data_IF_946223310420
#
_entry.id   IF_946223310420
#
_cell.length_a   1.000
_cell.length_b   1.000
_cell.length_c   1.000
_cell.angle_alpha   90.00
_cell.angle_beta   90.00
_cell.angle_gamma   90.00
#
_symmetry.space_group_name_H-M   'P 1'
#
loop_
_entity.id
_entity.type
_entity.pdbx_description
1 polymer ?
#
# COMPACT_ATOMS: atom_id res chain seq x y z
N UNK A 1 -16.50 -4.51 -24.00
CA UNK A 1 -14.67 -3.64 -23.39
C UNK A 1 -15.20 -2.52 -24.56
N UNK A 2 -14.70 -2.87 -25.78
CA UNK A 2 -14.57 -1.74 -26.68
C UNK A 2 -15.24 -0.84 -27.16
N UNK A 3 -16.47 -1.62 -26.91
CA UNK A 3 -17.68 -0.86 -27.54
C UNK A 3 -18.00 0.30 -26.58
N UNK A 4 -18.02 0.36 -25.26
CA UNK A 4 -17.70 1.89 -23.94
C UNK A 4 -16.74 2.30 -24.28
N UNK A 5 -15.86 1.69 -25.08
CA UNK A 5 -14.21 2.65 -25.08
C UNK A 5 -14.35 3.51 -26.34
N UNK A 6 -14.86 2.92 -27.48
CA UNK A 6 -15.82 3.71 -28.89
C UNK A 6 -17.10 4.35 -28.64
N UNK A 7 -18.08 4.41 -28.02
CA UNK A 7 -18.80 5.36 -27.72
C UNK A 7 -18.60 6.46 -26.43
N UNK A 8 -17.41 6.08 -25.90
CA UNK A 8 -16.78 7.87 -24.95
C UNK A 8 -15.89 8.44 -26.10
N UNK A 9 -15.65 7.81 -26.99
CA UNK A 9 -14.56 8.30 -28.01
C UNK A 9 -15.44 8.95 -29.43
N UNK A 10 -16.77 9.04 -29.61
CA UNK A 10 -17.41 8.94 -30.52
C UNK A 10 -17.75 10.96 -30.22
N UNK A 11 -17.95 10.78 -28.17
CA UNK A 11 -18.57 12.20 -28.22
C UNK A 11 -17.91 12.94 -28.70
N UNK A 12 -18.07 14.15 -29.46
CA UNK A 12 -17.46 14.70 -30.12
C UNK A 12 -17.11 16.07 -28.99
N UNK A 13 -17.59 16.24 -28.05
CA UNK A 13 -17.25 17.45 -26.62
C UNK A 13 -16.00 16.69 -26.20
N UNK A 14 -15.72 15.86 -25.88
CA UNK A 14 -14.79 15.16 -25.05
C UNK A 14 -13.02 15.72 -26.07
N UNK A 15 -12.64 16.83 -25.46
CA UNK A 15 -11.11 16.99 -25.17
C UNK A 15 -10.11 16.23 -24.98
N UNK A 16 -10.05 15.97 -23.98
CA UNK A 16 -9.17 15.51 -23.09
C UNK A 16 -9.18 14.14 -22.99
N UNK A 17 -7.71 13.24 -22.51
CA UNK A 17 -7.63 11.99 -22.81
C UNK A 17 -8.06 11.16 -21.19
N UNK A 18 -8.24 10.11 -21.39
CA UNK A 18 -9.12 9.56 -20.21
C UNK A 18 -8.65 7.89 -20.14
N UNK A 19 -8.91 7.68 -18.96
CA UNK A 19 -8.23 5.69 -18.33
C UNK A 19 -9.73 5.16 -18.53
N UNK A 20 -9.06 4.13 -18.84
CA UNK A 20 -10.09 2.26 -18.53
C UNK A 20 -9.37 1.68 -18.16
N UNK A 21 -9.90 0.94 -16.59
CA UNK A 21 -9.37 0.29 -15.64
C UNK A 21 -10.27 -0.45 -15.64
N UNK A 22 -9.76 -1.51 -16.02
CA UNK A 22 -10.50 -3.14 -15.65
C UNK A 22 -10.30 -3.19 -14.16
N UNK A 23 -11.24 -3.73 -13.41
CA UNK A 23 -11.34 -3.75 -11.90
C UNK A 23 -11.02 -5.64 -11.73
N UNK A 24 -11.52 -6.25 -13.13
CA UNK A 24 -11.55 -7.47 -12.71
C UNK A 24 -9.91 -7.96 -12.87
N UNK A 25 -9.50 -7.31 -13.94
CA UNK A 25 -8.05 -7.78 -13.74
C UNK A 25 -7.50 -7.87 -12.07
N UNK A 26 -7.68 -7.18 -11.74
CA UNK A 26 -6.92 -6.89 -10.22
C UNK A 26 -7.62 -8.00 -9.29
N UNK A 27 -8.77 -8.56 -9.62
CA UNK A 27 -9.21 -9.70 -9.20
C UNK A 27 -8.82 -10.70 -9.47
N UNK A 28 -8.53 -10.97 -10.66
CA UNK A 28 -7.93 -12.30 -11.58
C UNK A 28 -6.53 -12.60 -10.50
N UNK A 29 -5.84 -11.47 -11.32
CA UNK A 29 -4.59 -11.26 -10.26
C UNK A 29 -4.17 -11.25 -9.06
N UNK A 30 -5.37 -11.18 -8.34
CA UNK A 30 -5.07 -11.15 -6.66
C UNK A 30 -5.06 -12.88 -6.52
N UNK A 31 -6.19 -13.57 -7.38
CA UNK A 31 -6.49 -15.23 -6.85
C UNK A 31 -5.46 -15.97 -7.43
N UNK A 32 -4.73 -15.07 -8.44
CA UNK A 32 -3.59 -16.08 -9.41
C UNK A 32 -2.44 -15.81 -8.50
N UNK A 33 -2.31 -15.17 -7.55
CA UNK A 33 -0.97 -14.92 -6.63
C UNK A 33 -1.34 -15.64 -5.18
N UNK A 34 -2.77 -15.86 -4.76
CA UNK A 34 -3.18 -16.76 -3.66
C UNK A 34 -2.72 -18.31 -4.53
N UNK A 35 -3.75 -18.59 -5.52
CA UNK A 35 -3.10 -20.07 -5.95
C UNK A 35 -1.79 -20.19 -6.09
N UNK A 36 -0.94 -19.88 -6.90
CA UNK A 36 0.58 -19.49 -6.88
C UNK A 36 1.26 -19.72 -5.58
N UNK A 37 0.60 -18.96 -4.69
CA UNK A 37 1.65 -18.74 -3.66
C UNK A 37 0.84 -18.58 -2.00
N UNK A 38 0.19 -19.80 -1.67
CA UNK A 38 -0.88 -19.81 -0.94
C UNK A 38 -0.33 -19.20 0.51
N UNK A 39 1.11 -19.29 0.99
CA UNK A 39 1.71 -19.04 2.21
C UNK A 39 2.00 -17.71 2.03
N UNK A 40 1.93 -16.76 1.04
CA UNK A 40 2.28 -15.80 1.22
C UNK A 40 1.62 -14.76 0.66
N UNK A 41 1.09 -13.72 2.11
CA UNK A 41 0.22 -12.58 2.07
C UNK A 41 0.69 -11.20 1.22
N UNK A 42 -0.11 -11.27 0.08
CA UNK A 42 0.33 -9.82 -0.70
C UNK A 42 -0.24 -8.90 0.33
N UNK A 43 0.72 -7.79 0.01
CA UNK A 43 1.29 -6.65 0.75
C UNK A 43 0.78 -5.10 -0.72
N UNK A 44 0.51 -4.65 -1.08
CA UNK A 44 -0.04 -4.21 -2.04
C UNK A 44 0.62 -2.66 -1.86
N UNK A 45 1.65 -2.20 -2.77
CA UNK A 45 2.07 -1.03 -2.41
C UNK A 45 1.42 0.36 -2.69
N UNK A 46 1.02 0.78 -1.92
CA UNK A 46 -0.03 2.01 -2.09
C UNK A 46 0.16 2.79 -3.46
N UNK A 47 1.90 3.45 -2.96
CA UNK A 47 2.97 4.40 -4.10
C UNK A 47 2.25 4.13 -5.45
N UNK A 48 2.69 2.52 -5.93
CA UNK A 48 1.83 2.46 -7.48
C UNK A 48 0.64 2.56 -8.21
N UNK A 49 -0.25 3.10 -7.48
CA UNK A 49 -1.52 3.71 -7.85
C UNK A 49 -2.34 3.41 -6.36
N UNK A 50 -2.55 4.76 -6.21
CA UNK A 50 -3.27 5.08 -5.03
C UNK A 50 -4.52 5.04 -5.02
N UNK A 51 -5.32 4.64 -6.42
CA UNK A 51 -6.80 5.15 -6.75
C UNK A 51 -7.82 4.23 -5.79
N UNK A 52 -9.03 5.10 -5.53
CA UNK A 52 -10.11 4.54 -4.53
C UNK A 52 -10.36 3.12 -5.02
N UNK A 53 -10.44 3.21 -6.25
CA UNK A 53 -11.60 2.05 -7.08
C UNK A 53 -10.48 0.62 -6.70
N UNK A 54 -9.10 1.07 -7.19
CA UNK A 54 -8.44 -0.32 -6.58
C UNK A 54 -8.22 -0.54 -5.48
N UNK A 55 -7.98 0.26 -4.38
CA UNK A 55 -7.52 -0.13 -3.07
C UNK A 55 -8.99 -0.48 -2.45
N UNK A 56 -9.88 -0.30 -2.71
CA UNK A 56 -11.12 -0.52 -2.57
C UNK A 56 -11.25 -2.44 -2.76
N UNK A 57 -11.50 -2.43 -3.92
CA UNK A 57 -10.77 -3.76 -4.73
C UNK A 57 -10.19 -4.88 -3.92
N UNK A 58 -8.61 -4.53 -3.50
CA UNK A 58 -7.96 -5.60 -3.02
C UNK A 58 -8.12 -5.07 -1.19
N UNK A 59 -9.38 -4.19 -0.59
CA UNK A 59 -9.24 -4.23 0.78
C UNK A 59 -10.78 -5.88 0.74
N UNK A 60 -11.49 -5.34 -0.20
CA UNK A 60 -12.36 -6.40 -0.44
C UNK A 60 -12.20 -7.76 -0.56
N UNK A 61 -11.02 -7.58 -1.00
CA UNK A 61 -10.55 -9.00 -1.32
C UNK A 61 -9.25 -9.55 -0.21
N UNK A 62 -9.32 -8.56 1.22
CA UNK A 62 -8.63 -8.59 1.97
C UNK A 62 -7.20 -8.81 1.83
N UNK A 63 -6.67 -8.07 0.68
CA UNK A 63 -5.12 -7.30 0.95
C UNK A 63 -4.35 -6.94 2.12
N UNK A 64 -3.29 -7.44 2.27
CA UNK A 64 -2.55 -6.32 2.92
C UNK A 64 -1.71 -5.07 2.42
N UNK A 65 -1.49 -3.96 3.12
CA UNK A 65 -1.08 -2.94 2.44
C UNK A 65 0.72 -2.62 2.97
N UNK A 66 1.06 -1.72 1.70
CA UNK A 66 2.61 -1.19 2.37
C UNK A 66 2.33 0.06 2.15
N UNK A 67 2.62 1.29 2.91
CA UNK A 67 2.80 2.85 2.69
C UNK A 67 3.96 3.22 3.59
N UNK A 68 4.42 4.43 3.06
CA UNK A 68 5.09 5.34 3.00
C UNK A 68 5.20 6.76 3.25
N UNK A 69 4.20 7.02 3.36
CA UNK A 69 3.15 8.65 3.83
C UNK A 69 1.76 8.77 4.39
N UNK A 70 1.88 9.72 4.83
CA UNK A 70 0.72 10.52 5.78
C UNK A 70 -0.67 10.18 4.72
N UNK A 71 -0.60 10.99 3.73
CA UNK A 71 -1.53 10.23 2.68
C UNK A 71 -2.09 9.70 2.52
N UNK A 72 -1.04 8.17 2.48
CA UNK A 72 -1.59 6.57 2.07
C UNK A 72 -2.08 6.37 3.42
N UNK A 73 -1.20 6.34 4.33
CA UNK A 73 -2.16 5.87 5.31
C UNK A 73 -3.22 6.52 6.03
N UNK A 74 -3.42 7.79 5.87
CA UNK A 74 -4.75 8.46 6.07
C UNK A 74 -6.19 7.96 4.66
N UNK A 75 -5.18 7.43 3.87
CA UNK A 75 -6.09 7.11 2.79
C UNK A 75 -7.09 5.80 3.06
N UNK A 76 -6.24 4.91 3.22
CA UNK A 76 -6.37 3.25 3.55
C UNK A 76 -7.28 3.62 5.07
N UNK A 77 -6.88 4.08 6.38
CA UNK A 77 -7.67 4.18 7.25
C UNK A 77 -9.25 5.38 6.95
N UNK A 78 -9.30 5.51 6.23
CA UNK A 78 -10.76 6.50 5.95
C UNK A 78 -11.23 5.41 4.91
N UNK A 79 -11.08 4.25 4.62
CA UNK A 79 -11.54 3.23 3.86
C UNK A 79 -11.72 2.32 4.78
N UNK A 80 -11.22 2.34 6.33
CA UNK A 80 -11.76 1.07 7.02
C UNK A 80 -10.74 -0.25 7.07
N UNK A 81 -9.44 0.10 6.45
CA UNK A 81 -8.15 -1.06 6.58
C UNK A 81 -8.13 -1.02 7.99
N UNK A 82 -8.33 -2.59 8.51
CA UNK A 82 -7.41 -2.86 9.61
C UNK A 82 -5.98 -2.25 9.62
N UNK A 83 -5.54 -1.68 10.76
CA UNK A 83 -4.00 -1.39 10.76
C UNK A 83 -3.17 -2.35 11.24
N UNK A 84 -3.54 -3.44 10.99
CA UNK A 84 -2.83 -4.53 11.70
C UNK A 84 -2.47 -4.80 10.02
N UNK A 85 -3.37 -5.03 9.07
CA UNK A 85 -2.54 -5.46 7.76
C UNK A 85 -1.95 -4.25 7.02
N UNK A 86 -1.24 -3.02 7.65
CA UNK A 86 -0.64 -2.25 7.00
C UNK A 86 0.13 -2.23 7.40
N UNK A 87 1.75 -2.40 6.95
CA UNK A 87 2.80 -2.34 6.93
C UNK A 87 3.74 -0.61 6.68
N UNK A 88 4.07 0.12 7.81
CA UNK A 88 4.52 1.27 7.22
C UNK A 88 6.26 0.97 6.93
N UNK A 89 6.46 1.43 5.50
CA UNK A 89 7.59 1.06 5.31
C UNK A 89 8.19 2.71 4.58
N UNK A 90 9.31 3.31 5.40
CA UNK A 90 10.09 4.62 4.73
C UNK A 90 11.71 4.34 4.76
N UNK A 91 12.07 4.69 3.89
CA UNK A 91 13.39 4.86 3.52
C UNK A 91 14.31 5.88 4.49
N UNK A 92 13.70 6.93 5.46
CA UNK A 92 14.14 7.49 6.57
C UNK A 92 13.06 7.75 7.25
N UNK A 93 13.54 7.03 8.89
CA UNK A 93 12.56 7.07 9.58
C UNK A 93 12.78 8.41 10.47
N UNK A 94 11.97 9.15 10.41
CA UNK A 94 12.22 10.46 10.36
C UNK A 94 10.81 10.36 11.98
N UNK A 95 11.30 10.91 12.81
CA UNK A 95 10.41 11.06 14.47
C UNK A 95 9.07 11.89 14.09
N UNK A 96 8.54 12.80 13.43
CA UNK A 96 7.09 12.65 13.18
C UNK A 96 6.36 11.70 12.06
N UNK A 97 7.65 10.38 11.86
CA UNK A 97 6.44 9.37 10.69
C UNK A 97 6.63 8.51 11.75
N UNK A 98 7.48 8.47 12.67
CA UNK A 98 7.57 7.59 14.41
C UNK A 98 6.34 7.60 14.36
N UNK A 99 5.84 9.03 14.95
CA UNK A 99 4.97 9.47 15.67
C UNK A 99 3.38 9.11 15.39
N UNK A 100 3.16 9.43 13.39
CA UNK A 100 2.31 9.41 12.69
C UNK A 100 1.94 7.64 12.57
N UNK A 101 2.77 6.74 12.67
CA UNK A 101 2.38 5.86 12.45
C UNK A 101 2.35 5.18 14.05
N UNK A 102 2.45 5.84 15.54
CA UNK A 102 2.32 5.31 16.51
C UNK A 102 0.54 6.15 16.77
N UNK A 103 0.17 7.45 16.13
CA UNK A 103 -1.11 7.84 16.04
C UNK A 103 -2.51 6.88 15.63
N UNK A 104 -1.68 6.06 14.04
CA UNK A 104 -2.72 5.94 13.69
C UNK A 104 -2.84 4.00 13.76
N UNK A 105 -1.71 3.63 14.76
CA UNK A 105 -1.89 2.63 15.60
C UNK A 105 -1.40 1.37 14.57
N UNK A 106 -0.34 1.62 13.71
CA UNK A 106 0.03 0.71 12.62
C UNK A 106 0.88 -0.18 13.32
N UNK A 107 0.70 -1.42 13.05
CA UNK A 107 0.67 -2.75 13.92
C UNK A 107 2.59 -2.97 13.86
N UNK A 108 3.16 -2.59 12.41
CA UNK A 108 4.62 -3.03 11.73
C UNK A 108 5.11 -1.59 11.09
N UNK A 109 5.90 -1.52 11.72
CA UNK A 109 7.22 -0.41 10.88
C UNK A 109 8.02 -1.21 10.54
N UNK A 110 9.17 -1.05 9.11
CA UNK A 110 10.29 -1.31 8.73
C UNK A 110 11.36 -0.23 9.33
N UNK A 111 12.83 -0.69 9.77
CA UNK A 111 13.66 0.24 9.92
C UNK A 111 15.01 -0.48 8.85
N UNK A 112 15.89 0.39 8.75
CA UNK A 112 17.28 0.42 8.00
C UNK A 112 18.78 0.47 9.14
N UNK A 113 18.27 1.03 9.72
CA UNK A 113 19.61 1.49 10.54
C UNK A 113 19.52 1.66 12.13
N UNK A 114 20.39 1.38 12.70
CA UNK A 114 20.47 1.51 14.38
C UNK A 114 19.83 3.11 15.06
N UNK A 115 20.24 4.13 13.99
CA UNK A 115 19.51 5.01 14.55
C UNK A 115 18.07 5.58 14.28
N UNK A 116 17.29 4.57 13.29
CA UNK A 116 15.63 4.77 13.08
C UNK A 116 15.13 3.65 14.15
N UNK A 117 16.05 2.22 14.48
CA UNK A 117 15.90 1.56 15.99
C UNK A 117 15.76 2.51 16.97
N UNK A 118 16.47 3.31 17.48
CA UNK A 118 16.89 4.04 18.35
C UNK A 118 15.21 5.40 18.92
N UNK A 119 14.99 5.53 17.46
CA UNK A 119 13.80 6.79 17.19
C UNK A 119 12.55 6.24 17.69
N UNK A 120 12.33 4.76 16.93
CA UNK A 120 11.32 3.87 16.83
C UNK A 120 11.31 3.23 18.79
N UNK A 121 12.42 2.76 18.92
CA UNK A 121 11.89 2.96 20.66
C UNK A 121 11.89 3.59 21.55
N UNK A 122 12.40 4.89 21.34
CA UNK A 122 11.72 6.06 21.90
C UNK A 122 10.36 6.62 22.18
N UNK A 123 10.10 6.39 20.91
CA UNK A 123 8.84 7.06 20.18
C UNK A 123 7.53 5.88 20.71
N UNK A 124 7.78 4.80 19.82
CA UNK A 124 6.47 3.78 19.31
C UNK A 124 7.46 2.50 20.46
N UNK A 125 7.82 2.14 21.38
CA UNK A 125 8.15 1.25 21.69
C UNK A 125 7.65 -0.28 21.64
N UNK A 126 6.29 -0.45 21.23
CA UNK A 126 5.37 -1.38 20.94
C UNK A 126 5.10 -1.95 19.95
N UNK A 127 5.43 -0.81 18.48
CA UNK A 127 5.51 -1.64 17.12
C UNK A 127 5.97 -2.36 17.48
N UNK A 128 5.84 -3.57 15.94
CA UNK A 128 6.49 -5.03 15.35
C UNK A 128 7.31 -4.09 14.40
N UNK A 129 8.56 -4.85 14.40
CA UNK A 129 9.76 -3.91 13.66
C UNK A 129 9.81 -5.13 12.63
N UNK A 130 10.37 -4.78 11.36
CA UNK A 130 10.78 -5.89 10.19
C UNK A 130 12.09 -4.74 10.14
N UNK A 131 13.22 -5.22 9.95
CA UNK A 131 14.49 -5.07 9.80
C UNK A 131 14.51 -5.39 8.24
N UNK A 132 14.74 -3.90 7.01
CA UNK A 132 15.60 -4.54 6.08
C UNK A 132 16.19 -4.72 5.52
N UNK A 133 16.81 -5.44 5.00
CA UNK A 133 18.24 -6.10 4.22
C UNK A 133 18.29 -6.07 2.96
N UNK A 134 18.90 -4.96 2.87
CA UNK A 134 19.78 -5.19 1.13
C UNK A 134 20.77 -6.24 0.67
N UNK A 135 20.21 -7.16 -0.08
CA UNK A 135 21.17 -7.95 -0.30
C UNK A 135 22.38 -7.91 -1.52
N UNK A 136 22.34 -6.38 -2.22
CA UNK A 136 23.65 -6.04 -3.22
C UNK A 136 24.66 -5.97 -2.18
N UNK A 137 24.64 -5.54 -0.62
CA UNK A 137 25.85 -5.07 0.15
C UNK A 137 26.08 -6.11 0.49
N UNK A 138 25.70 -7.71 0.90
CA UNK A 138 25.54 -9.11 1.51
C UNK A 138 26.51 -9.79 0.43
N UNK A 139 26.86 -9.64 -0.50
CA UNK A 139 27.92 -10.74 -1.28
C UNK A 139 29.13 -9.49 -2.18
#
# INVERSE_FOLDING_TARGET
MFDKIRYIVQDSDRKNAFYVARQQEIVEKYNQWKHSLPDVQPHYVVKCNNDRSVLRTLEALQSSFSCSSKTEVTKLMSMGVNAERVIFSCPIMLSNRVKLAKSYKLSTITFETKADLEKIHKIYPEAKLVFFVNYLTCI
#
